data_IF_239272669260
#
_entry.id   IF_239272669260
#
_cell.length_a   1.000
_cell.length_b   1.000
_cell.length_c   1.000
_cell.angle_alpha   90.00
_cell.angle_beta   90.00
_cell.angle_gamma   90.00
#
_symmetry.space_group_name_H-M   'P 1'
#
loop_
_entity.id
_entity.type
_entity.pdbx_description
1 polymer ?
#
# COMPACT_ATOMS: atom_id res chain seq x y z
N UNK A 1 17.18 3.82 30.63
CA UNK A 1 17.80 2.97 31.70
C UNK A 1 17.92 4.47 32.54
N UNK A 2 18.11 5.64 32.31
CA UNK A 2 18.79 6.62 33.34
C UNK A 2 17.13 7.20 33.85
N UNK A 3 16.09 7.21 33.18
CA UNK A 3 14.54 7.23 33.50
C UNK A 3 14.28 6.19 35.13
N UNK A 4 14.51 4.79 34.65
CA UNK A 4 14.63 3.94 35.64
C UNK A 4 14.86 3.89 36.93
N UNK A 5 16.69 4.75 36.91
CA UNK A 5 17.33 4.82 37.40
C UNK A 5 16.77 5.65 38.79
N UNK A 6 16.32 6.79 38.09
CA UNK A 6 15.78 8.67 38.38
C UNK A 6 14.32 7.55 39.83
N UNK A 7 13.74 7.16 38.89
CA UNK A 7 12.54 6.88 39.41
C UNK A 7 13.12 5.50 40.61
N UNK A 8 13.75 4.83 40.64
CA UNK A 8 14.03 4.06 41.90
C UNK A 8 14.98 4.74 42.36
N UNK A 9 15.58 6.30 42.59
CA UNK A 9 16.38 6.48 43.36
C UNK A 9 17.77 6.39 43.63
N UNK A 10 18.30 5.34 42.39
CA UNK A 10 19.57 4.85 42.51
C UNK A 10 20.77 5.46 42.03
N UNK A 11 21.51 5.69 43.13
CA UNK A 11 22.98 6.41 42.86
C UNK A 11 23.97 5.79 41.90
N UNK A 12 24.43 6.22 40.78
CA UNK A 12 25.75 6.07 39.78
C UNK A 12 26.32 5.29 40.49
N UNK A 13 27.09 5.33 42.20
CA UNK A 13 27.68 5.06 42.63
C UNK A 13 27.21 3.89 43.33
N UNK A 14 25.90 3.17 43.42
CA UNK A 14 25.97 2.01 43.62
C UNK A 14 26.13 0.95 42.51
N UNK A 15 26.47 1.32 41.20
CA UNK A 15 27.23 0.36 40.45
C UNK A 15 26.51 -0.83 40.03
N UNK A 16 24.71 -0.16 40.35
CA UNK A 16 24.02 -1.54 39.92
C UNK A 16 23.70 -1.95 38.38
N UNK A 17 23.61 -3.18 38.13
CA UNK A 17 23.57 -3.44 36.89
C UNK A 17 21.87 -3.48 36.32
N UNK A 18 22.03 -3.11 34.81
CA UNK A 18 20.81 -2.79 34.02
C UNK A 18 19.64 -3.34 34.43
N UNK A 19 19.92 -5.08 34.39
CA UNK A 19 19.09 -5.75 35.12
C UNK A 19 17.78 -5.69 36.13
N UNK A 20 19.02 -5.77 37.48
CA UNK A 20 18.41 -5.33 38.65
C UNK A 20 17.45 -4.03 38.91
N UNK A 21 18.01 -3.12 38.02
CA UNK A 21 17.35 -1.56 38.05
C UNK A 21 15.72 -1.92 37.76
N UNK A 22 15.50 -3.45 36.50
CA UNK A 22 14.79 -3.58 36.07
C UNK A 22 13.77 -4.57 36.75
N UNK A 23 14.27 -5.46 37.24
CA UNK A 23 13.53 -6.12 38.16
C UNK A 23 13.32 -5.21 39.59
N UNK A 24 13.71 -4.50 40.38
CA UNK A 24 13.26 -3.54 41.37
C UNK A 24 12.18 -2.64 40.89
N UNK A 25 12.09 -2.15 39.62
CA UNK A 25 10.84 -1.80 39.23
C UNK A 25 10.00 -2.42 38.56
N UNK A 26 10.05 -3.69 38.77
CA UNK A 26 8.94 -4.56 37.69
C UNK A 26 8.78 -4.68 36.62
N UNK A 27 9.72 -3.84 36.00
CA UNK A 27 9.68 -3.09 34.31
C UNK A 27 10.76 -4.93 33.20
N UNK A 28 9.27 -4.89 32.55
CA UNK A 28 9.62 -6.00 31.78
C UNK A 28 10.11 -5.39 30.73
N UNK A 29 11.78 -5.57 30.26
CA UNK A 29 11.93 -5.60 29.37
C UNK A 29 12.59 -6.39 27.90
N UNK A 30 11.13 -6.56 27.35
CA UNK A 30 11.46 -7.49 25.65
C UNK A 30 12.28 -6.97 24.59
N UNK A 31 13.34 -7.25 24.91
CA UNK A 31 13.99 -6.19 23.36
C UNK A 31 13.67 -7.08 22.06
N UNK A 32 13.19 -8.26 22.58
CA UNK A 32 13.12 -8.93 21.43
C UNK A 32 11.52 -8.36 20.98
N UNK A 33 10.47 -8.16 22.28
CA UNK A 33 9.09 -7.25 21.55
C UNK A 33 9.20 -5.61 20.70
N UNK A 34 9.96 -5.21 21.33
CA UNK A 34 10.89 -3.82 20.79
C UNK A 34 11.17 -4.10 19.49
N UNK A 35 11.90 -4.95 19.40
CA UNK A 35 13.01 -5.36 17.85
C UNK A 35 11.41 -5.93 16.91
N UNK A 36 10.73 -6.74 17.69
CA UNK A 36 9.50 -7.58 16.55
C UNK A 36 8.72 -5.65 16.07
N UNK A 37 8.30 -5.21 17.22
CA UNK A 37 7.26 -3.96 16.93
C UNK A 37 7.95 -3.02 15.78
N UNK A 38 9.60 -2.77 15.75
CA UNK A 38 9.85 -1.74 14.80
C UNK A 38 10.15 -2.16 13.62
N UNK A 39 10.44 -3.70 13.19
CA UNK A 39 10.65 -4.34 11.85
C UNK A 39 8.78 -3.80 11.52
N UNK A 40 7.63 -4.15 12.59
CA UNK A 40 6.46 -4.25 11.64
C UNK A 40 6.14 -2.72 11.18
N UNK A 41 6.63 -1.86 12.27
CA UNK A 41 6.12 -0.30 12.13
C UNK A 41 6.79 -0.05 10.51
N UNK A 42 8.31 -0.35 10.75
CA UNK A 42 9.22 -0.24 9.22
C UNK A 42 8.53 -0.79 7.94
N UNK A 43 8.28 -1.75 8.34
CA UNK A 43 7.30 -2.53 7.01
C UNK A 43 5.89 -2.05 6.49
N UNK A 44 5.10 -1.36 7.50
CA UNK A 44 4.67 -0.90 7.42
C UNK A 44 4.57 0.73 6.76
N UNK A 45 5.51 1.32 7.20
CA UNK A 45 5.76 2.58 6.39
C UNK A 45 6.14 2.12 5.18
N UNK A 46 6.96 0.96 4.50
CA UNK A 46 7.50 1.03 3.60
C UNK A 46 6.22 0.83 2.50
N UNK A 47 5.80 -0.42 3.27
CA UNK A 47 4.28 -0.39 2.28
C UNK A 47 3.23 0.88 1.89
N UNK A 48 3.22 1.96 3.15
CA UNK A 48 2.14 3.24 2.91
C UNK A 48 3.18 3.77 1.74
N UNK A 49 4.41 4.26 1.71
CA UNK A 49 4.84 5.24 0.51
C UNK A 49 5.63 4.62 -0.65
N UNK A 50 4.95 5.43 -1.72
CA UNK A 50 5.64 4.36 -3.29
C UNK A 50 7.06 4.53 -3.32
N UNK A 51 7.85 3.51 -2.81
CA UNK A 51 9.25 3.49 -2.89
C UNK A 51 10.08 2.23 -3.60
N UNK A 52 10.81 2.78 -4.07
CA UNK A 52 11.65 1.24 -4.80
C UNK A 52 11.87 -0.13 -3.76
N UNK A 53 11.45 -0.12 -3.01
CA UNK A 53 12.20 -1.10 -1.49
C UNK A 53 10.17 -1.71 -2.02
N UNK A 54 9.24 -0.90 -2.06
CA UNK A 54 7.85 -1.64 -2.11
C UNK A 54 7.21 -2.46 -3.36
N UNK A 55 8.31 -1.92 -4.31
CA UNK A 55 7.77 -2.89 -5.73
C UNK A 55 8.81 -3.94 -5.96
N UNK A 56 10.35 -3.89 -4.95
CA UNK A 56 10.94 -5.22 -4.67
C UNK A 56 10.26 -5.93 -3.87
N UNK A 57 9.62 -5.73 -2.86
CA UNK A 57 9.17 -6.58 -1.64
C UNK A 57 7.88 -7.19 -2.38
N UNK A 58 6.74 -6.21 -3.05
CA UNK A 58 5.82 -6.87 -3.73
C UNK A 58 5.96 -7.85 -4.47
N UNK A 59 7.30 -8.02 -5.21
CA UNK A 59 7.40 -8.50 -6.67
C UNK A 59 6.84 -7.99 -7.62
N UNK A 60 6.85 -6.92 -7.99
CA UNK A 60 5.91 -6.08 -8.50
C UNK A 60 6.94 -6.77 -10.40
N UNK A 61 6.64 -7.51 -11.17
CA UNK A 61 7.48 -8.08 -12.31
C UNK A 61 6.61 -6.49 -13.04
N UNK A 62 7.64 -6.56 -14.26
CA UNK A 62 7.70 -5.33 -15.30
C UNK A 62 6.53 -5.81 -15.93
N UNK A 63 5.60 -5.64 -16.19
CA UNK A 63 4.06 -5.60 -17.05
C UNK A 63 2.75 -6.00 -16.23
N UNK A 64 1.92 -5.11 -17.08
CA UNK A 64 0.81 -4.93 -16.85
C UNK A 64 -0.15 -6.04 -17.18
N UNK A 65 -0.63 -6.48 -16.35
CA UNK A 65 -2.05 -8.03 -16.40
C UNK A 65 -2.87 -7.55 -17.83
N UNK A 66 -2.70 -8.16 -18.97
CA UNK A 66 -3.92 -7.43 -19.99
C UNK A 66 -5.16 -7.52 -19.26
N UNK A 67 -6.20 -6.39 -19.62
CA UNK A 67 -7.31 -5.92 -19.29
C UNK A 67 -8.20 -7.23 -20.12
N UNK A 68 -9.29 -8.16 -19.09
CA UNK A 68 -9.64 -9.06 -19.60
C UNK A 68 -10.88 -8.60 -20.77
N UNK A 69 -11.00 -9.79 -22.09
CA UNK A 69 -11.68 -9.39 -22.99
C UNK A 69 -13.18 -8.58 -22.24
N UNK A 70 -13.79 -7.93 -22.75
CA UNK A 70 -14.95 -7.25 -22.27
C UNK A 70 -16.22 -8.24 -22.46
N UNK A 71 -16.97 -8.71 -21.75
CA UNK A 71 -18.15 -9.70 -22.08
C UNK A 71 -19.14 -8.57 -22.50
N UNK A 72 -18.81 -9.52 -23.99
CA UNK A 72 -20.64 -8.92 -24.95
C UNK A 72 -21.50 -9.11 -24.48
N UNK A 73 -22.25 -7.58 -24.13
CA UNK A 73 -23.39 -7.32 -23.71
C UNK A 73 -24.60 -7.94 -24.60
N UNK A 74 -25.34 -9.17 -24.93
CA UNK A 74 -26.47 -8.96 -26.06
C UNK A 74 -27.19 -8.29 -26.13
N UNK A 75 -27.64 -7.04 -25.37
CA UNK A 75 -28.93 -5.85 -25.60
C UNK A 75 -28.40 -4.75 -26.36
N UNK A 76 -27.15 -4.93 -27.25
CA UNK A 76 -26.37 -3.87 -27.82
C UNK A 76 -26.87 -4.23 -29.90
N UNK A 77 -27.43 -5.49 -29.76
CA UNK A 77 -27.97 -5.74 -31.18
C UNK A 77 -29.33 -5.20 -31.59
N UNK A 78 -30.47 -4.69 -30.46
CA UNK A 78 -31.70 -4.18 -30.84
C UNK A 78 -31.88 -2.61 -31.46
N UNK A 79 -30.93 -2.07 -31.57
CA UNK A 79 -31.04 -0.52 -32.08
C UNK A 79 -30.65 0.01 -33.61
N UNK A 80 -30.29 -1.41 -34.01
CA UNK A 80 -30.40 -1.39 -35.77
C UNK A 80 -31.59 -1.55 -36.72
N UNK A 81 -32.56 -2.16 -36.15
CA UNK A 81 -33.70 -2.56 -36.41
C UNK A 81 -35.12 -1.69 -36.63
N UNK A 82 -34.62 -0.02 -36.14
CA UNK A 82 -35.94 0.48 -35.74
C UNK A 82 -35.15 2.39 -36.06
N UNK A 83 -35.03 2.27 -37.67
CA UNK A 83 -34.66 3.89 -38.20
C UNK A 83 -35.81 4.19 -38.42
N UNK A 84 -37.04 5.23 -38.25
CA UNK A 84 -38.01 5.38 -38.75
C UNK A 84 -37.84 6.44 -39.87
N UNK A 85 -38.45 5.91 -41.01
CA UNK A 85 -38.33 7.37 -42.28
C UNK A 85 -38.42 8.26 -42.37
N UNK A 86 -37.28 9.09 -42.35
CA UNK A 86 -37.07 10.77 -42.10
C UNK A 86 -36.14 11.46 -43.34
N UNK A 87 -37.11 12.27 -43.79
CA UNK A 87 -37.15 13.11 -45.31
C UNK A 87 -35.55 14.12 -45.16
N UNK A 88 -35.05 13.84 -46.22
CA UNK A 88 -34.74 15.19 -46.48
C UNK A 88 -33.20 16.13 -45.70
N UNK A 89 -32.09 16.31 -46.07
CA UNK A 89 -31.49 17.20 -46.04
C UNK A 89 -30.03 17.39 -46.14
N UNK A 90 -28.61 18.03 -46.46
CA UNK A 90 -27.43 17.61 -46.97
C UNK A 90 -26.40 18.23 -46.20
N UNK A 91 -25.45 17.78 -46.10
CA UNK A 91 -24.16 17.94 -46.41
C UNK A 91 -22.93 18.17 -44.97
N UNK A 92 -21.66 16.92 -45.75
CA UNK A 92 -21.03 17.49 -44.85
C UNK A 92 -19.80 16.24 -45.79
N UNK A 93 -18.67 16.53 -46.11
CA UNK A 93 -17.59 16.24 -46.75
C UNK A 93 -17.52 14.81 -46.33
N UNK A 94 -16.90 13.93 -47.26
CA UNK A 94 -16.52 12.81 -46.99
C UNK A 94 -14.55 13.24 -47.15
N UNK A 95 -13.64 13.26 -46.95
CA UNK A 95 -12.22 13.43 -47.06
C UNK A 95 -12.16 11.11 -47.29
N UNK A 96 -11.88 11.22 -48.71
CA UNK A 96 -11.47 9.54 -48.94
C UNK A 96 -10.16 9.55 -48.60
N UNK A 97 -9.55 8.71 -47.75
CA UNK A 97 -8.08 8.35 -47.89
C UNK A 97 -8.34 6.73 -48.14
N UNK A 98 -7.79 6.20 -49.13
CA UNK A 98 -7.36 4.79 -49.73
C UNK A 98 -5.81 4.26 -49.02
N UNK A 99 -5.70 3.34 -48.45
CA UNK A 99 -4.64 3.02 -47.78
C UNK A 99 -3.89 3.28 -48.67
#
# INVERSE_FOLDING_TARGET
MWIYRRLAKISWKDKKTNQEVCEHLGAIRELVNTIKTRKIKYFGHIKRHASFLKDVLEGKIEGSRPRGRQRRRHYRMDKERYTPMHCGGPGQSKVEIRF
#
